data_IF_143924940309
#
_entry.id   IF_143924940309
#
_cell.length_a   1.000
_cell.length_b   1.000
_cell.length_c   1.000
_cell.angle_alpha   90.00
_cell.angle_beta   90.00
_cell.angle_gamma   90.00
#
_symmetry.space_group_name_H-M   'P 1'
#
loop_
_entity.id
_entity.type
_entity.pdbx_description
1 polymer ?
#
# COMPACT_ATOMS: atom_id res chain seq x y z
N UNK A 1 7.99 -13.59 -15.80
CA UNK A 1 6.36 -13.27 -16.79
C UNK A 1 5.94 -12.44 -15.75
N UNK A 2 5.66 -10.86 -16.86
CA UNK A 2 5.50 -9.93 -16.10
C UNK A 2 3.74 -10.10 -16.05
N UNK A 3 3.30 -9.90 -14.78
CA UNK A 3 1.77 -9.75 -14.56
C UNK A 3 1.22 -8.48 -13.16
N UNK A 4 0.15 -8.78 -13.42
CA UNK A 4 -0.09 -7.78 -11.86
C UNK A 4 -0.69 -8.69 -10.89
N UNK A 5 -0.04 -8.23 -9.80
CA UNK A 5 -0.48 -9.12 -8.30
C UNK A 5 -1.46 -8.15 -8.00
N UNK A 6 -2.37 -8.61 -6.80
CA UNK A 6 -2.96 -7.70 -5.79
C UNK A 6 -2.49 -8.28 -4.66
N UNK A 7 -2.81 -7.40 -3.37
CA UNK A 7 -2.45 -6.61 -1.99
C UNK A 7 -3.38 -6.54 -1.25
N UNK A 8 -3.88 -7.22 -0.57
CA UNK A 8 -4.87 -6.76 0.78
C UNK A 8 -4.49 -6.00 1.59
N UNK A 9 -4.64 -5.31 2.05
CA UNK A 9 -3.33 -3.79 2.84
C UNK A 9 -4.87 -3.29 3.83
N UNK A 10 -4.61 -3.45 4.51
CA UNK A 10 -5.87 -3.19 6.05
C UNK A 10 -5.31 -1.88 6.66
N UNK A 11 -6.74 -0.82 6.83
CA UNK A 11 -6.30 0.23 7.31
C UNK A 11 -5.28 0.18 8.78
N UNK A 12 -4.54 0.75 9.36
CA UNK A 12 -3.50 0.85 10.61
C UNK A 12 -2.79 1.82 9.99
N UNK A 13 -2.57 2.50 12.14
CA UNK A 13 -1.38 3.49 12.07
C UNK A 13 -0.14 2.41 11.65
N UNK A 14 -0.22 1.35 11.26
CA UNK A 14 1.42 0.85 11.31
C UNK A 14 1.35 0.53 10.33
N UNK A 15 2.52 0.55 9.47
CA UNK A 15 3.14 -0.12 7.76
C UNK A 15 2.60 -1.91 8.06
N UNK A 16 2.25 -1.94 6.63
CA UNK A 16 1.98 -3.32 6.44
C UNK A 16 3.15 -3.41 5.58
N UNK A 17 4.07 -4.86 6.11
CA UNK A 17 5.31 -5.82 5.55
C UNK A 17 4.36 -6.16 3.59
N UNK A 18 4.61 -5.84 2.83
CA UNK A 18 4.05 -7.04 1.60
C UNK A 18 5.70 -7.66 0.73
N UNK A 19 5.72 -8.71 0.97
CA UNK A 19 6.54 -9.43 -0.12
C UNK A 19 5.89 -9.02 -1.66
N UNK A 20 6.43 -8.71 -2.61
CA UNK A 20 6.47 -8.08 -3.51
C UNK A 20 7.63 -8.70 -4.93
N UNK A 21 7.04 -9.34 -5.79
CA UNK A 21 8.29 -9.70 -6.18
C UNK A 21 8.70 -8.75 -7.77
N UNK A 22 10.38 -8.38 -6.98
CA UNK A 22 11.38 -7.32 -7.57
C UNK A 22 11.02 -5.78 -6.88
N UNK A 23 9.87 -5.98 -5.80
CA UNK A 23 9.43 -4.66 -5.48
C UNK A 23 8.67 -3.96 -5.99
N UNK A 24 8.00 -4.55 -7.16
CA UNK A 24 7.03 -3.38 -7.95
C UNK A 24 7.13 -3.24 -9.44
N UNK A 25 6.40 -1.94 -9.70
CA UNK A 25 6.17 -0.92 -8.98
C UNK A 25 4.87 -1.00 -8.46
N UNK A 26 3.94 -0.54 -7.29
CA UNK A 26 3.07 -0.51 -7.17
C UNK A 26 2.10 0.56 -7.89
N UNK A 27 1.46 0.44 -8.56
CA UNK A 27 0.69 1.03 -9.76
C UNK A 27 -0.65 1.32 -9.95
N UNK A 28 -1.43 0.74 -8.48
CA UNK A 28 -2.93 1.53 -8.14
C UNK A 28 -3.36 0.68 -6.56
N UNK A 29 -3.98 1.91 -6.14
CA UNK A 29 -4.89 1.35 -5.16
C UNK A 29 -6.50 1.22 -5.66
N UNK A 30 -7.12 0.44 -5.12
CA UNK A 30 -8.90 0.12 -4.60
C UNK A 30 -9.38 -0.40 -4.15
N UNK A 31 -10.83 -0.86 -3.97
CA UNK A 31 -11.50 -2.40 -3.56
C UNK A 31 -11.79 -3.50 -4.81
N UNK A 32 -11.46 -4.47 -4.18
CA UNK A 32 -11.11 -6.14 -5.04
C UNK A 32 -12.93 -5.98 -4.68
N UNK A 33 -13.11 -7.49 -5.51
CA UNK A 33 -15.05 -7.65 -5.50
C UNK A 33 -15.22 -8.26 -4.19
N UNK A 34 -14.60 -8.59 -3.36
CA UNK A 34 -14.73 -8.98 -2.05
C UNK A 34 -14.96 -8.22 -0.95
N UNK A 35 -14.89 -6.54 -1.65
CA UNK A 35 -14.76 -5.60 -0.99
C UNK A 35 -13.47 -4.62 0.21
N UNK A 36 -12.85 -5.77 -0.37
CA UNK A 36 -11.16 -5.30 0.88
C UNK A 36 -10.51 -3.90 0.18
N UNK A 37 -10.05 -3.00 0.46
CA UNK A 37 -8.85 -2.59 0.57
C UNK A 37 -7.12 -3.03 -0.41
N UNK A 38 -7.19 -2.50 -1.35
CA UNK A 38 -6.24 -3.48 -1.78
C UNK A 38 -5.25 -1.97 -2.43
N UNK A 39 -3.88 -3.19 -3.35
CA UNK A 39 -2.94 -2.47 -4.03
C UNK A 39 -2.57 -3.51 -5.18
N UNK A 40 -2.52 -3.00 -6.25
CA UNK A 40 -1.69 -3.70 -7.13
C UNK A 40 -0.37 -3.22 -7.39
N UNK A 41 0.38 -4.54 -7.94
CA UNK A 41 1.83 -4.08 -8.48
C UNK A 41 1.86 -5.01 -9.70
N UNK A 42 2.69 -4.20 -10.86
CA UNK A 42 3.50 -4.95 -11.50
C UNK A 42 4.71 -5.52 -11.87
N UNK A 43 4.73 -6.92 -11.56
CA UNK A 43 5.52 -7.45 -10.83
C UNK A 43 6.19 -8.28 -12.16
N UNK A 44 7.34 -9.18 -12.26
CA UNK A 44 8.29 -10.00 -12.85
C UNK A 44 8.23 -11.69 -12.07
N UNK A 45 7.64 -12.81 -12.20
CA UNK A 45 7.55 -13.23 -11.15
C UNK A 45 8.58 -14.16 -11.34
N UNK A 46 9.56 -14.02 -12.24
CA UNK A 46 10.92 -14.68 -11.91
C UNK A 46 11.98 -13.70 -11.14
N UNK A 47 11.86 -12.38 -10.44
CA UNK A 47 12.37 -11.85 -9.27
C UNK A 47 11.98 -12.21 -8.11
N UNK A 48 13.23 -12.46 -7.23
CA UNK A 48 12.74 -12.59 -6.17
C UNK A 48 12.07 -11.37 -5.10
N UNK A 49 11.46 -12.20 -4.39
CA UNK A 49 10.41 -10.92 -3.30
C UNK A 49 11.11 -9.91 -2.71
N UNK A 50 10.59 -8.79 -2.34
CA UNK A 50 11.26 -8.08 -2.14
C UNK A 50 10.15 -7.16 -0.66
N UNK A 51 10.45 -6.57 0.36
CA UNK A 51 9.94 -6.20 1.02
C UNK A 51 9.36 -4.86 0.60
N UNK A 52 8.07 -4.41 0.75
CA UNK A 52 7.36 -3.42 0.31
C UNK A 52 6.26 -3.44 1.47
N UNK A 53 7.17 -1.45 2.20
CA UNK A 53 6.00 -1.30 3.12
C UNK A 53 5.29 -0.33 2.80
N UNK A 54 3.89 -0.64 3.29
CA UNK A 54 2.49 0.14 2.81
C UNK A 54 1.87 0.75 4.18
N UNK A 55 1.01 1.70 4.01
CA UNK A 55 0.49 2.41 4.81
C UNK A 55 -1.07 2.47 4.62
N UNK A 56 -1.59 2.27 5.11
CA UNK A 56 -3.40 2.70 4.75
C UNK A 56 -4.19 3.35 5.72
N UNK A 57 -4.72 4.45 5.60
CA UNK A 57 -5.06 5.40 7.06
C UNK A 57 -6.46 5.94 6.67
N UNK A 58 -7.29 6.18 7.58
CA UNK A 58 -8.70 7.31 7.31
C UNK A 58 -7.94 8.52 7.49
N UNK A 59 -9.11 9.38 6.58
CA UNK A 59 -9.08 11.08 6.67
C UNK A 59 -8.77 11.31 8.25
N UNK A 60 -8.14 12.41 8.85
CA UNK A 60 -8.07 13.01 9.93
C UNK A 60 -7.21 11.90 11.05
N UNK A 61 -6.64 10.95 10.89
CA UNK A 61 -5.82 10.19 11.32
C UNK A 61 -4.52 10.81 11.48
N UNK A 62 -3.74 10.74 12.80
CA UNK A 62 -2.39 11.31 13.13
C UNK A 62 -1.54 10.78 12.41
N UNK A 63 -0.37 11.16 11.79
CA UNK A 63 0.87 10.77 11.10
C UNK A 63 1.80 10.75 12.00
N UNK A 64 1.68 11.65 13.03
CA UNK A 64 3.58 12.12 13.32
C UNK A 64 4.05 11.35 13.65
N UNK A 65 3.48 10.25 14.53
CA UNK A 65 4.41 8.71 14.99
C UNK A 65 5.37 8.33 13.58
N UNK A 66 4.48 8.24 12.32
CA UNK A 66 5.13 7.53 11.38
C UNK A 66 5.99 8.45 10.16
N UNK A 67 6.11 9.83 10.76
CA UNK A 67 7.15 10.67 9.88
C UNK A 67 7.92 10.98 11.24
N UNK A 68 8.53 10.44 11.85
CA UNK A 68 10.00 10.66 13.04
C UNK A 68 11.35 10.81 11.92
N UNK A 69 12.26 10.92 12.25
CA UNK A 69 13.42 11.55 12.03
C UNK A 69 14.22 10.05 10.68
N UNK A 70 13.58 8.79 10.74
CA UNK A 70 14.28 8.06 10.29
C UNK A 70 13.38 7.70 8.97
N UNK A 71 11.93 8.08 9.05
CA UNK A 71 10.94 7.91 8.06
C UNK A 71 11.71 8.50 6.42
N UNK A 72 12.17 7.92 5.87
CA UNK A 72 12.22 8.54 4.04
C UNK A 72 11.44 9.28 3.84
N UNK A 73 10.25 9.50 4.34
CA UNK A 73 9.00 9.76 3.87
C UNK A 73 8.13 8.82 3.33
N UNK A 74 6.94 8.96 2.72
CA UNK A 74 5.52 8.65 2.13
C UNK A 74 5.32 9.03 0.78
N UNK A 75 5.53 8.02 -0.34
CA UNK A 75 5.00 8.19 -1.31
C UNK A 75 3.20 7.88 -1.73
N UNK A 76 2.76 8.61 -1.83
CA UNK A 76 1.25 8.63 -2.39
C UNK A 76 0.74 7.79 -3.39
N UNK A 77 0.17 6.71 -2.82
CA UNK A 77 -0.39 5.69 -3.86
C UNK A 77 -2.46 6.03 -4.84
N UNK A 78 -2.79 6.24 -3.51
CA UNK A 78 -4.07 6.46 -3.83
C UNK A 78 -5.43 6.83 -2.33
N UNK A 79 -6.46 7.12 -2.81
CA UNK A 79 -7.64 7.06 -2.09
C UNK A 79 -8.68 6.00 -2.27
N UNK A 80 -9.36 5.36 -1.48
CA UNK A 80 -10.16 4.79 -1.81
C UNK A 80 -11.63 4.78 -0.67
N UNK A 81 -12.94 4.91 -1.33
CA UNK A 81 -13.54 5.04 -0.26
C UNK A 81 -14.29 3.33 -0.17
N UNK A 82 -14.42 3.51 1.09
CA UNK A 82 -15.13 2.32 1.64
C UNK A 82 -16.64 2.69 2.62
N UNK A 83 -17.52 2.29 1.92
CA UNK A 83 -19.00 3.41 2.78
C UNK A 83 -18.80 4.52 2.65
N UNK A 84 -18.73 4.72 3.94
CA UNK A 84 -19.01 6.54 4.40
C UNK A 84 -17.26 6.95 4.57
N UNK A 85 -16.21 5.81 4.10
CA UNK A 85 -14.90 6.09 5.11
C UNK A 85 -14.13 6.36 3.95
N UNK A 86 -13.27 7.26 3.36
CA UNK A 86 -11.97 7.10 2.89
C UNK A 86 -10.71 6.97 3.31
N UNK A 87 -9.90 5.61 2.56
CA UNK A 87 -8.58 5.36 2.90
C UNK A 87 -7.75 5.97 2.40
N UNK A 88 -6.16 6.17 2.95
CA UNK A 88 -4.87 6.91 2.11
C UNK A 88 -4.17 6.11 2.17
N UNK A 89 -3.44 5.56 0.72
CA UNK A 89 -2.88 4.58 0.68
C UNK A 89 -1.41 5.22 0.66
N UNK A 90 -0.19 4.85 1.33
CA UNK A 90 0.98 5.40 0.56
C UNK A 90 1.71 3.80 0.44
N UNK A 91 3.33 4.84 -0.26
CA UNK A 91 4.11 3.45 0.68
C UNK A 91 5.62 4.52 0.98
N UNK A 92 6.10 3.64 1.76
CA UNK A 92 7.79 4.05 2.78
C UNK A 92 8.47 3.90 1.95
N UNK A 93 8.78 4.79 1.47
CA UNK A 93 10.25 5.23 0.74
C UNK A 93 11.71 4.64 1.52
#
# INVERSE_FOLDING_TARGET
MLTVYKYAVAPSLETIDLAIPGGGPIISAGIDPSGDVCVWAMVDTNEPDEKVRILCVGTGWPLDALMDEEANGLNFIGTVKTGIYMWHLFQEV
#
